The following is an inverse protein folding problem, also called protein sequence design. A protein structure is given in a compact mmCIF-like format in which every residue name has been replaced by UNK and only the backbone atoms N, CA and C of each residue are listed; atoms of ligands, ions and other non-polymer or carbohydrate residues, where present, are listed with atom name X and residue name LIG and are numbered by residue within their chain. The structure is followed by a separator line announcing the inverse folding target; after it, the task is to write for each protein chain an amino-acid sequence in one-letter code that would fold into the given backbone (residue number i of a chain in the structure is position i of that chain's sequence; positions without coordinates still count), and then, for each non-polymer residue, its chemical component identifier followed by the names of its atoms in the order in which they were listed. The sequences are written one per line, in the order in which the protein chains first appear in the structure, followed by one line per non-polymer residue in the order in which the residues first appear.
data_IF_224162168883
#
_entry.id   IF_224162168883
#
_cell.length_a   1.000
_cell.length_b   1.000
_cell.length_c   1.000
_cell.angle_alpha   90.00
_cell.angle_beta   90.00
_cell.angle_gamma   90.00
#
_symmetry.space_group_name_H-M   'P 1'
#
loop_
_entity.id
_entity.type
_entity.pdbx_description
1 polymer ?
#
# COMPACT_ATOMS: atom_id res chain seq x y z
N UNK A 1 -13.51 -23.25 -38.27
CA UNK A 1 -15.00 -23.65 -37.36
C UNK A 1 -15.96 -22.62 -36.63
N UNK A 2 -16.82 -23.44 -36.51
CA UNK A 2 -18.17 -22.61 -35.78
C UNK A 2 -18.20 -22.78 -34.55
N UNK A 3 -18.56 -21.36 -33.39
CA UNK A 3 -18.70 -21.30 -32.30
C UNK A 3 -20.06 -20.94 -31.59
N UNK A 4 -20.61 -21.75 -30.54
CA UNK A 4 -21.59 -21.29 -30.12
C UNK A 4 -21.72 -19.41 -29.43
N UNK A 5 -22.38 -18.67 -29.81
CA UNK A 5 -22.84 -17.58 -29.62
C UNK A 5 -23.38 -17.11 -28.10
N UNK A 6 -23.34 -16.62 -27.58
CA UNK A 6 -24.05 -15.76 -26.51
C UNK A 6 -25.78 -15.95 -26.81
N UNK A 7 -26.09 -15.60 -28.01
CA UNK A 7 -27.60 -15.91 -28.18
C UNK A 7 -27.94 -17.20 -28.72
N UNK A 8 -27.08 -18.08 -29.36
CA UNK A 8 -26.95 -19.06 -29.44
C UNK A 8 -26.71 -19.87 -28.28
N UNK A 9 -26.13 -20.01 -27.15
CA UNK A 9 -26.36 -20.55 -25.75
C UNK A 9 -27.17 -19.94 -25.25
N UNK A 10 -28.27 -18.84 -25.38
CA UNK A 10 -29.56 -18.88 -24.81
C UNK A 10 -30.67 -19.31 -25.34
N UNK A 11 -30.38 -19.68 -26.34
CA UNK A 11 -30.99 -20.53 -27.20
C UNK A 11 -31.16 -21.88 -27.11
N UNK A 12 -30.02 -22.64 -27.30
CA UNK A 12 -29.53 -23.78 -26.52
C UNK A 12 -30.17 -24.06 -24.94
N UNK A 13 -29.88 -23.09 -24.13
CA UNK A 13 -30.01 -23.54 -22.91
C UNK A 13 -31.88 -22.66 -22.91
N UNK A 14 -32.34 -22.40 -23.57
CA UNK A 14 -33.67 -22.21 -23.46
C UNK A 14 -34.19 -23.57 -24.27
N UNK A 15 -33.94 -24.57 -25.21
CA UNK A 15 -34.25 -26.02 -25.30
C UNK A 15 -34.16 -26.66 -24.17
N UNK A 16 -32.68 -26.78 -23.19
CA UNK A 16 -32.62 -27.34 -21.95
C UNK A 16 -33.60 -27.07 -20.84
N UNK A 17 -33.83 -25.67 -21.15
CA UNK A 17 -34.84 -25.44 -19.75
C UNK A 17 -36.32 -25.67 -20.40
N UNK A 18 -36.58 -25.94 -21.68
CA UNK A 18 -38.02 -26.43 -21.59
C UNK A 18 -38.12 -27.89 -21.58
N UNK A 19 -37.16 -28.51 -21.62
CA UNK A 19 -37.12 -29.91 -21.29
C UNK A 19 -36.97 -29.97 -19.56
N UNK A 20 -36.17 -28.91 -18.82
CA UNK A 20 -35.92 -29.02 -18.03
C UNK A 20 -37.63 -28.72 -16.54
N UNK A 21 -37.86 -27.77 -17.40
CA UNK A 21 -40.26 -27.03 -16.72
C UNK A 21 -40.61 -27.90 -16.96
N UNK A 22 -40.04 -29.52 -17.81
CA UNK A 22 -41.05 -30.72 -17.00
C UNK A 22 -40.94 -31.46 -16.07
N UNK A 23 -39.98 -30.83 -15.17
CA UNK A 23 -39.74 -31.45 -13.98
C UNK A 23 -40.29 -30.66 -12.98
N UNK A 24 -39.98 -31.22 -11.68
CA UNK A 24 -40.86 -31.07 -10.22
C UNK A 24 -39.59 -30.73 -9.37
N UNK A 25 -39.42 -29.73 -8.95
CA UNK A 25 -38.59 -29.05 -7.77
C UNK A 25 -39.04 -29.53 -6.63
N UNK A 26 -38.32 -29.36 -5.03
CA UNK A 26 -38.54 -29.55 -3.97
C UNK A 26 -38.09 -28.73 -3.12
N UNK A 27 -38.88 -28.74 -1.78
CA UNK A 27 -38.87 -27.70 -0.91
C UNK A 27 -38.27 -26.92 0.67
N UNK A 28 -37.92 -26.39 1.02
CA UNK A 28 -37.63 -25.49 2.40
C UNK A 28 -36.19 -24.93 2.34
N UNK A 29 -35.81 -24.42 3.72
CA UNK A 29 -36.38 -23.78 4.93
C UNK A 29 -35.77 -22.74 5.77
N UNK A 30 -35.49 -21.62 5.83
CA UNK A 30 -35.21 -20.51 7.45
C UNK A 30 -33.66 -20.85 7.97
N UNK A 31 -33.52 -19.92 8.67
CA UNK A 31 -33.14 -18.54 9.50
C UNK A 31 -33.00 -18.28 10.66
N UNK A 32 -31.86 -17.15 11.00
CA UNK A 32 -31.40 -15.97 12.41
C UNK A 32 -30.90 -16.98 13.50
N UNK A 33 -30.58 -15.56 13.97
CA UNK A 33 -30.58 -14.91 16.00
C UNK A 33 -29.12 -16.11 16.28
N UNK A 34 -28.65 -15.58 17.37
CA UNK A 34 -28.28 -14.56 17.81
C UNK A 34 -27.36 -14.14 19.51
N UNK A 35 -26.74 -12.98 20.02
CA UNK A 35 -25.80 -12.57 20.87
C UNK A 35 -26.15 -12.60 22.09
N UNK A 36 -25.56 -12.78 23.36
CA UNK A 36 -25.91 -12.05 24.47
C UNK A 36 -24.30 -12.69 25.59
N UNK A 37 -24.24 -11.59 26.59
CA UNK A 37 -22.96 -11.80 27.55
C UNK A 37 -23.34 -12.73 28.65
N UNK A 38 -21.79 -12.77 29.36
CA UNK A 38 -21.46 -14.32 30.29
C UNK A 38 -21.96 -13.76 32.21
N UNK A 39 -22.02 -15.02 32.88
CA UNK A 39 -22.29 -14.65 34.56
C UNK A 39 -20.72 -14.71 35.22
N UNK A 40 -19.75 -15.03 34.30
CA UNK A 40 -18.17 -15.09 35.21
C UNK A 40 -18.04 -13.01 35.42
N UNK A 41 -18.59 -12.08 34.59
CA UNK A 41 -18.26 -11.08 34.28
C UNK A 41 -19.04 -10.45 35.63
N UNK A 42 -20.09 -10.93 36.33
CA UNK A 42 -21.11 -10.64 37.16
C UNK A 42 -20.07 -11.01 38.64
N UNK A 43 -20.01 -12.09 39.05
CA UNK A 43 -19.48 -12.78 40.00
C UNK A 43 -17.97 -11.76 40.72
N UNK A 44 -17.19 -11.88 39.52
CA UNK A 44 -16.02 -11.08 39.90
C UNK A 44 -15.73 -9.29 40.26
N UNK A 45 -17.28 -8.96 40.57
CA UNK A 45 -17.33 -7.59 40.83
C UNK A 45 -17.84 -7.61 42.37
N UNK A 46 -18.15 -8.89 42.97
CA UNK A 46 -19.14 -8.82 44.12
C UNK A 46 -17.91 -9.39 45.11
N UNK A 47 -16.78 -9.64 45.16
CA UNK A 47 -16.00 -9.38 45.76
C UNK A 47 -15.28 -8.77 47.03
N UNK A 48 -15.09 -7.73 46.71
CA UNK A 48 -14.45 -6.27 47.41
C UNK A 48 -14.36 -5.41 48.86
N UNK A 49 -14.28 -5.46 49.74
CA UNK A 49 -14.52 -4.62 50.86
C UNK A 49 -13.91 -3.36 50.57
N UNK A 50 -14.72 -2.63 51.68
CA UNK A 50 -14.44 -1.27 51.53
C UNK A 50 -13.68 -0.68 52.60
N UNK A 51 -12.64 0.21 52.06
CA UNK A 51 -11.48 1.02 52.33
C UNK A 51 -10.25 0.68 53.36
N UNK A 52 -10.38 -1.18 53.31
CA UNK A 52 -9.48 -1.24 54.64
C UNK A 52 -8.20 -1.03 54.52
N UNK A 53 -7.51 0.32 53.98
CA UNK A 53 -5.88 0.37 54.05
C UNK A 53 -5.79 1.96 53.50
N UNK A 54 -5.73 3.21 55.47
CA UNK A 54 -5.08 3.95 55.27
C UNK A 54 -4.61 4.98 56.63
N UNK A 55 -4.27 5.90 56.19
CA UNK A 55 -2.99 6.71 57.44
C UNK A 55 -2.83 8.14 57.18
N UNK A 56 -2.29 8.65 57.99
CA UNK A 56 -2.72 10.54 58.01
C UNK A 56 -1.17 11.01 58.48
N UNK A 57 -1.04 12.11 58.03
CA UNK A 57 0.68 12.54 58.07
C UNK A 57 0.91 14.46 58.47
N UNK A 58 1.62 14.59 59.50
CA UNK A 58 1.79 16.10 60.01
C UNK A 58 1.66 17.37 59.19
N UNK A 59 1.76 18.72 59.62
CA UNK A 59 1.67 19.48 58.89
C UNK A 59 2.09 21.22 59.07
N UNK A 60 3.01 21.06 60.45
CA UNK A 60 3.99 22.73 60.58
C UNK A 60 4.88 23.07 60.01
N UNK A 61 5.19 24.36 60.62
CA UNK A 61 6.60 25.26 59.95
C UNK A 61 7.70 24.45 60.07
N UNK A 62 8.60 24.10 59.29
CA UNK A 62 9.75 23.32 59.50
C UNK A 62 9.22 21.95 58.90
N UNK A 63 7.68 21.69 59.28
CA UNK A 63 7.63 20.20 58.88
C UNK A 63 6.76 20.11 57.52
N UNK A 64 6.27 21.35 57.23
CA UNK A 64 5.74 21.47 55.76
C UNK A 64 7.09 21.66 54.59
N UNK A 65 7.59 20.25 54.18
CA UNK A 65 8.36 19.70 53.10
C UNK A 65 8.22 20.77 52.48
N UNK A 66 7.47 20.48 51.64
CA UNK A 66 7.06 21.81 50.70
C UNK A 66 5.86 22.10 51.24
N UNK A 67 5.35 23.78 50.41
CA UNK A 67 4.05 24.11 50.53
C UNK A 67 3.32 23.17 49.37
N UNK A 68 2.20 22.77 50.26
CA UNK A 68 1.02 21.82 48.78
C UNK A 68 0.11 22.83 47.77
N UNK A 69 0.49 22.19 47.13
CA UNK A 69 -0.37 22.74 45.83
C UNK A 69 0.58 23.43 44.76
N UNK A 70 1.82 22.68 44.80
CA UNK A 70 2.74 23.59 43.19
C UNK A 70 2.52 22.36 42.10
N UNK A 71 2.55 23.19 41.25
CA UNK A 71 2.24 22.56 39.80
C UNK A 71 4.02 22.69 38.74
N UNK A 72 4.01 21.69 38.01
CA UNK A 72 4.84 21.88 37.10
C UNK A 72 5.06 23.07 36.00
N UNK A 73 6.13 23.89 35.76
CA UNK A 73 6.39 24.90 35.60
C UNK A 73 6.15 26.26 36.83
N UNK A 74 5.85 25.60 37.65
CA UNK A 74 6.19 26.80 39.23
C UNK A 74 7.68 27.00 39.28
N UNK A 75 8.09 27.60 40.20
CA UNK A 75 9.40 27.67 41.10
C UNK A 75 8.87 28.25 42.68
N UNK A 76 10.01 27.50 43.12
CA UNK A 76 9.99 27.91 44.70
C UNK A 76 10.41 29.84 44.43
N UNK A 77 9.31 30.50 45.13
CA UNK A 77 10.40 31.85 45.28
C UNK A 77 10.15 32.50 46.51
N UNK A 78 10.59 33.67 46.71
CA UNK A 78 10.99 34.38 47.90
C UNK A 78 8.98 34.83 48.23
N UNK A 79 8.53 34.40 49.31
CA UNK A 79 6.82 34.32 49.79
C UNK A 79 6.72 36.10 50.21
N UNK A 80 7.67 36.82 49.60
CA UNK A 80 7.20 38.64 50.66
C UNK A 80 7.53 38.29 52.09
N UNK A 81 7.95 37.31 52.63
CA UNK A 81 8.30 37.43 54.02
C UNK A 81 10.08 36.52 54.30
N UNK A 82 10.23 36.48 55.42
CA UNK A 82 11.50 35.63 56.13
C UNK A 82 10.43 34.22 56.61
N UNK A 83 11.23 33.35 55.81
CA UNK A 83 10.84 31.74 56.29
C UNK A 83 9.49 31.55 55.11
N UNK A 84 9.38 32.09 54.22
CA UNK A 84 8.08 32.13 53.24
C UNK A 84 8.67 31.55 52.06
N UNK A 85 7.96 30.48 51.66
CA UNK A 85 8.28 30.11 50.19
C UNK A 85 7.09 30.27 49.39
N UNK A 86 6.56 30.73 48.49
CA UNK A 86 5.30 31.03 47.50
C UNK A 86 5.71 30.15 46.15
N UNK A 87 4.91 29.26 45.51
CA UNK A 87 4.83 29.01 44.02
C UNK A 87 4.60 30.32 43.55
N UNK A 88 5.68 30.40 42.39
CA UNK A 88 5.31 31.52 41.07
C UNK A 88 5.80 30.72 39.72
N UNK A 89 5.44 31.42 38.80
CA UNK A 89 5.73 31.34 37.49
C UNK A 89 6.72 31.17 37.69
N UNK A 90 7.11 30.29 36.57
CA UNK A 90 8.61 30.16 35.83
C UNK A 90 8.61 30.58 34.58
N UNK A 91 9.06 32.09 34.35
CA UNK A 91 8.83 32.97 33.40
C UNK A 91 10.19 32.97 32.47
N UNK A 92 11.42 31.99 32.42
CA UNK A 92 11.96 31.70 32.01
C UNK A 92 11.69 30.84 30.48
N UNK A 93 11.93 31.63 29.25
CA UNK A 93 11.94 30.87 28.06
C UNK A 93 12.55 29.85 27.95
N UNK A 94 12.69 28.54 27.55
CA UNK A 94 13.36 28.09 26.99
C UNK A 94 13.41 28.00 25.59
N UNK A 95 14.94 27.93 25.01
CA UNK A 95 15.53 28.32 23.59
C UNK A 95 15.33 26.99 22.69
N UNK A 96 14.12 26.55 22.79
CA UNK A 96 13.95 25.29 21.94
C UNK A 96 13.55 25.14 20.35
N UNK A 97 13.90 24.85 19.86
CA UNK A 97 13.61 24.32 18.74
C UNK A 97 12.67 23.61 18.60
N UNK A 98 11.67 23.85 18.46
CA UNK A 98 10.48 22.88 19.16
C UNK A 98 10.10 21.71 17.51
N UNK A 99 10.21 22.39 16.02
CA UNK A 99 10.35 21.56 14.98
C UNK A 99 11.42 21.80 13.70
N UNK A 100 12.59 20.88 13.30
CA UNK A 100 12.89 21.25 12.03
C UNK A 100 11.84 20.03 10.95
N UNK A 101 11.53 20.59 9.62
CA UNK A 101 10.91 20.14 8.80
C UNK A 101 12.28 19.79 7.23
N UNK A 102 11.78 18.78 6.78
CA UNK A 102 12.17 18.38 5.58
C UNK A 102 10.64 17.64 4.92
N UNK A 103 10.74 18.40 3.61
CA UNK A 103 9.32 18.30 2.92
C UNK A 103 8.16 18.20 3.90
N UNK A 104 7.55 18.91 4.92
CA UNK A 104 6.49 18.77 5.81
C UNK A 104 7.02 17.68 6.47
N UNK A 105 7.74 16.09 6.79
CA UNK A 105 7.80 15.93 7.90
C UNK A 105 8.62 16.56 8.68
N UNK A 106 8.22 15.83 10.04
CA UNK A 106 9.03 16.57 10.94
C UNK A 106 10.43 15.81 11.35
N UNK A 107 11.65 16.45 11.51
CA UNK A 107 13.12 15.88 11.84
C UNK A 107 12.92 16.20 13.40
N UNK A 108 13.37 15.27 14.62
CA UNK A 108 13.72 15.42 16.26
C UNK A 108 14.88 15.69 15.76
N UNK A 109 15.77 16.94 16.67
CA UNK A 109 16.69 17.32 16.81
C UNK A 109 17.84 15.95 17.74
N UNK A 110 18.73 15.56 17.57
CA UNK A 110 19.24 14.77 18.66
C UNK A 110 20.51 15.24 18.81
N UNK A 111 21.00 15.62 20.06
CA UNK A 111 22.68 16.14 20.69
C UNK A 111 22.99 17.20 19.68
N UNK A 112 22.37 18.10 19.57
CA UNK A 112 22.57 19.66 18.46
C UNK A 112 22.49 19.45 17.45
N UNK A 113 22.44 18.11 16.50
CA UNK A 113 22.42 18.07 15.52
C UNK A 113 20.93 17.32 14.55
N UNK A 114 20.90 17.52 13.49
CA UNK A 114 19.70 16.65 12.67
C UNK A 114 20.28 16.03 11.15
N UNK A 115 20.18 14.68 11.31
CA UNK A 115 20.38 13.79 10.21
C UNK A 115 19.10 13.94 9.14
N UNK A 116 19.87 14.55 8.05
CA UNK A 116 19.05 14.33 6.57
C UNK A 116 19.50 13.23 6.10
N UNK A 117 18.28 12.25 6.21
CA UNK A 117 19.05 11.19 5.41
C UNK A 117 17.91 11.04 3.84
N UNK A 118 19.04 11.17 3.15
CA UNK A 118 18.51 11.16 1.31
C UNK A 118 18.88 9.93 0.90
N UNK A 119 19.24 8.85 1.56
CA UNK A 119 19.82 7.56 0.85
C UNK A 119 18.71 6.62 0.21
N UNK A 120 17.29 7.55 0.78
CA UNK A 120 16.17 6.83 0.14
C UNK A 120 15.50 7.60 -1.57
N UNK A 121 16.28 8.76 -1.47
CA UNK A 121 16.35 9.12 -2.92
C UNK A 121 16.69 9.06 -3.74
N UNK A 122 16.19 8.89 -5.04
CA UNK A 122 17.35 8.26 -6.30
C UNK A 122 17.90 9.68 -6.83
N UNK A 123 19.06 9.69 -7.11
CA UNK A 123 19.80 11.11 -7.85
C UNK A 123 19.27 10.87 -9.10
N UNK A 124 19.35 12.70 -9.53
CA UNK A 124 18.71 12.48 -10.99
C UNK A 124 20.06 12.25 -11.93
N UNK A 125 21.38 11.25 -11.37
CA UNK A 125 21.84 10.48 -12.08
C UNK A 125 20.78 9.17 -12.80
N UNK A 126 20.79 8.65 -10.97
CA UNK A 126 20.36 6.79 -11.36
C UNK A 126 18.59 7.32 -12.06
N UNK A 127 18.16 8.15 -12.19
CA UNK A 127 16.90 8.33 -12.73
C UNK A 127 17.46 8.35 -14.69
N UNK A 128 18.02 9.41 -14.85
CA UNK A 128 18.73 9.72 -15.92
C UNK A 128 18.76 8.43 -16.92
N UNK A 129 19.05 6.84 -15.75
CA UNK A 129 19.10 5.79 -16.66
C UNK A 129 18.63 4.47 -16.62
N UNK A 130 17.30 5.38 -16.84
CA UNK A 130 15.66 4.61 -17.22
C UNK A 130 15.44 3.71 -18.53
N UNK A 131 15.74 5.52 -19.27
CA UNK A 131 15.11 5.26 -20.80
C UNK A 131 16.46 6.53 -21.28
N UNK A 132 16.99 6.29 -22.31
CA UNK A 132 18.16 6.96 -22.71
C UNK A 132 17.82 7.17 -24.69
N UNK A 133 16.69 7.51 -25.50
CA UNK A 133 16.94 7.53 -26.72
C UNK A 133 18.36 7.68 -27.48
N UNK A 134 18.60 6.90 -28.07
CA UNK A 134 19.83 7.07 -29.27
C UNK A 134 19.53 7.10 -30.58
N UNK A 135 18.46 6.70 -31.45
CA UNK A 135 18.53 6.48 -32.25
C UNK A 135 18.09 5.73 -33.42
N UNK A 136 18.38 4.84 -34.66
CA UNK A 136 17.89 4.16 -35.42
C UNK A 136 18.81 3.67 -35.52
N UNK A 137 19.02 2.10 -35.64
CA UNK A 137 20.14 1.63 -36.54
C UNK A 137 19.41 0.46 -37.71
N UNK A 138 20.16 -0.21 -37.84
CA UNK A 138 19.56 -0.89 -39.44
C UNK A 138 18.87 -2.47 -39.27
N UNK A 139 19.75 -2.98 -38.32
CA UNK A 139 19.28 -4.35 -37.68
C UNK A 139 20.34 -4.39 -36.17
N UNK A 140 19.72 -5.75 -35.59
CA UNK A 140 20.45 -6.10 -34.55
C UNK A 140 22.21 -6.14 -34.64
N UNK A 141 22.76 -6.30 -35.38
CA UNK A 141 24.03 -6.27 -36.16
C UNK A 141 24.62 -5.58 -35.68
N UNK A 142 24.12 -4.12 -36.06
CA UNK A 142 24.44 -2.45 -36.52
C UNK A 142 24.33 -1.77 -34.99
N UNK A 143 23.87 -2.94 -34.20
CA UNK A 143 23.80 -2.13 -32.05
C UNK A 143 25.20 -1.64 -31.74
N UNK A 144 25.77 -0.73 -31.25
CA UNK A 144 26.66 -0.66 -30.48
C UNK A 144 27.53 -1.98 -29.49
N UNK A 145 29.02 -2.11 -30.08
CA UNK A 145 29.52 -2.99 -28.68
C UNK A 145 30.16 -2.55 -28.13
N UNK A 146 30.48 -1.52 -28.15
CA UNK A 146 31.59 -0.61 -26.97
C UNK A 146 30.66 0.63 -26.41
N UNK A 147 30.98 1.84 -25.10
CA UNK A 147 31.21 2.32 -24.69
C UNK A 147 29.42 2.81 -24.59
N UNK A 148 28.24 1.66 -24.55
CA UNK A 148 27.23 2.03 -24.03
C UNK A 148 26.90 1.93 -22.65
N UNK A 149 25.71 2.57 -22.08
CA UNK A 149 25.22 2.69 -20.89
C UNK A 149 24.25 2.51 -20.37
N UNK A 150 23.91 1.96 -19.30
CA UNK A 150 22.18 1.73 -18.93
C UNK A 150 21.66 2.24 -19.52
N UNK A 151 20.47 2.10 -19.85
CA UNK A 151 19.70 2.47 -20.31
C UNK A 151 19.74 3.26 -21.97
N UNK A 152 20.54 3.24 -22.44
CA UNK A 152 20.99 3.27 -23.75
C UNK A 152 19.76 2.43 -24.86
N UNK A 153 19.36 3.34 -25.53
CA UNK A 153 17.99 2.70 -26.16
C UNK A 153 18.00 2.89 -27.62
N UNK A 154 17.93 2.04 -28.62
CA UNK A 154 17.87 1.84 -29.75
C UNK A 154 16.40 1.46 -30.59
N UNK A 155 16.09 2.44 -31.70
CA UNK A 155 15.21 1.64 -32.56
C UNK A 155 15.59 0.52 -33.71
N UNK A 156 15.34 -0.65 -34.12
CA UNK A 156 16.16 -1.11 -35.73
C UNK A 156 15.18 -1.07 -36.66
N UNK A 157 15.54 -0.78 -37.70
CA UNK A 157 14.57 -0.34 -38.89
C UNK A 157 14.07 -1.42 -39.58
N UNK A 158 14.84 -2.49 -39.80
CA UNK A 158 14.50 -4.14 -40.44
C UNK A 158 13.13 -4.24 -39.67
N UNK A 159 12.91 -4.31 -38.42
CA UNK A 159 11.54 -5.00 -37.35
C UNK A 159 10.87 -4.10 -36.52
N UNK A 160 11.13 -2.96 -36.76
CA UNK A 160 10.70 -1.90 -36.14
C UNK A 160 10.76 -2.20 -33.89
N UNK A 161 11.84 -3.26 -34.06
CA UNK A 161 11.74 -3.38 -32.55
C UNK A 161 12.92 -2.38 -31.66
N UNK A 162 12.53 -1.87 -30.89
CA UNK A 162 13.26 -1.36 -29.55
C UNK A 162 13.86 -2.31 -28.43
N UNK A 163 15.28 -1.97 -28.57
CA UNK A 163 16.39 -2.71 -27.98
C UNK A 163 17.16 -1.82 -26.73
N UNK A 164 16.73 -2.19 -25.68
CA UNK A 164 17.79 -1.25 -24.46
C UNK A 164 18.87 -2.23 -23.88
N UNK A 165 19.94 -1.61 -23.46
CA UNK A 165 21.14 -2.14 -23.07
C UNK A 165 21.11 -2.13 -21.25
N UNK A 166 20.69 -3.18 -21.35
CA UNK A 166 21.10 -3.65 -19.43
C UNK A 166 22.25 -3.54 -18.99
N UNK A 167 23.48 -3.53 -19.60
CA UNK A 167 25.15 -4.32 -19.41
C UNK A 167 25.20 -5.62 -19.77
N UNK A 168 26.88 -5.87 -19.96
CA UNK A 168 27.56 -7.14 -20.32
C UNK A 168 27.15 -8.23 -19.28
N UNK A 169 26.35 -9.63 -20.22
CA UNK A 169 26.03 -10.76 -19.36
C UNK A 169 24.24 -10.33 -18.75
N UNK A 170 23.85 -9.32 -19.56
CA UNK A 170 22.13 -9.12 -19.61
C UNK A 170 21.45 -9.21 -21.01
N UNK A 171 20.24 -9.03 -20.83
CA UNK A 171 19.85 -9.48 -21.53
C UNK A 171 19.16 -10.48 -22.66
N UNK A 172 18.19 -10.75 -23.36
CA UNK A 172 17.92 -11.99 -23.88
C UNK A 172 19.10 -12.62 -24.23
N UNK A 173 19.60 -12.33 -24.95
CA UNK A 173 20.94 -12.87 -25.37
C UNK A 173 22.64 -13.07 -24.84
N UNK A 174 22.50 -12.53 -23.69
CA UNK A 174 23.94 -12.27 -22.90
C UNK A 174 24.31 -11.30 -23.28
N UNK A 175 24.26 -10.88 -24.35
CA UNK A 175 25.05 -10.06 -24.71
C UNK A 175 24.97 -8.36 -24.54
N UNK A 176 23.85 -7.97 -23.55
CA UNK A 176 23.89 -7.03 -22.89
C UNK A 176 22.39 -5.72 -23.83
N UNK A 177 22.41 -6.35 -25.18
CA UNK A 177 20.85 -6.34 -25.24
C UNK A 177 19.29 -6.43 -25.13
N UNK A 178 18.53 -5.81 -24.47
CA UNK A 178 17.31 -6.45 -24.20
C UNK A 178 16.04 -5.83 -24.89
N UNK A 179 15.39 -6.63 -25.68
CA UNK A 179 14.01 -6.53 -26.19
C UNK A 179 13.47 -5.51 -25.68
N UNK A 180 13.01 -5.04 -26.10
CA UNK A 180 11.56 -3.77 -25.51
C UNK A 180 10.53 -4.20 -26.03
N UNK A 181 10.37 -4.55 -27.25
CA UNK A 181 9.08 -4.30 -28.30
C UNK A 181 9.69 -4.90 -29.62
N UNK A 182 8.19 -5.57 -29.71
CA UNK A 182 8.47 -6.62 -31.30
C UNK A 182 6.66 -6.17 -32.03
N UNK A 183 7.04 -6.74 -33.58
CA UNK A 183 6.25 -6.96 -34.37
C UNK A 183 5.18 -8.14 -33.83
N UNK A 184 4.46 -8.40 -33.70
CA UNK A 184 3.76 -10.05 -33.58
C UNK A 184 3.03 -10.17 -34.40
N UNK A 185 3.56 -11.61 -35.38
CA UNK A 185 3.16 -11.76 -36.13
C UNK A 185 1.44 -12.72 -36.30
N UNK A 186 0.64 -11.99 -36.39
CA UNK A 186 -0.90 -12.88 -36.06
C UNK A 186 -1.47 -13.80 -37.69
N UNK A 187 -0.22 -13.74 -38.26
CA UNK A 187 -0.52 -14.37 -39.39
C UNK A 187 -1.43 -16.02 -39.29
N UNK A 188 -0.98 -16.57 -38.37
CA UNK A 188 -1.45 -17.69 -37.92
C UNK A 188 -2.96 -17.67 -37.41
N UNK A 189 -2.97 -16.15 -36.79
CA UNK A 189 -4.61 -16.37 -35.98
C UNK A 189 -5.63 -16.49 -36.74
N UNK A 190 -6.77 -17.27 -36.66
CA UNK A 190 -8.31 -16.45 -37.20
C UNK A 190 -8.51 -15.33 -37.45
N UNK A 191 -8.87 -14.78 -38.37
CA UNK A 191 -9.12 -13.38 -38.45
C UNK A 191 -10.81 -13.50 -37.66
N UNK A 192 -11.38 -12.03 -36.96
CA UNK A 192 -12.65 -11.79 -36.72
C UNK A 192 -14.06 -12.85 -37.91
N UNK A 193 -13.70 -12.20 -39.43
CA UNK A 193 -14.59 -12.53 -40.32
C UNK A 193 -14.82 -14.00 -40.36
N UNK A 194 -13.79 -14.75 -40.31
CA UNK A 194 -13.28 -16.21 -40.93
C UNK A 194 -14.61 -17.04 -39.54
N UNK A 195 -14.63 -16.31 -38.78
CA UNK A 195 -14.76 -16.80 -37.10
C UNK A 195 -16.71 -17.07 -37.31
N UNK A 196 -17.09 -18.04 -37.63
CA UNK A 196 -18.52 -18.07 -38.28
C UNK A 196 -19.35 -18.66 -36.65
N UNK A 197 -20.63 -18.09 -36.16
CA UNK A 197 -21.66 -18.42 -35.60
C UNK A 197 -22.33 -19.91 -35.74
N UNK A 198 -22.55 -20.81 -35.02
CA UNK A 198 -23.20 -21.99 -35.03
C UNK A 198 -24.92 -21.20 -35.58
N UNK A 199 -25.43 -21.32 -36.32
CA UNK A 199 -27.15 -20.98 -36.65
C UNK A 199 -28.02 -21.74 -35.63
N UNK A 200 -28.97 -21.04 -35.49
CA UNK A 200 -30.02 -21.10 -34.99
C UNK A 200 -30.87 -22.75 -35.57
N UNK A 201 -30.94 -23.01 -36.51
CA UNK A 201 -31.18 -24.20 -37.74
C UNK A 201 -30.46 -25.32 -37.10
N UNK A 202 -28.94 -25.03 -37.27
CA UNK A 202 -27.36 -26.18 -36.17
C UNK A 202 -28.05 -26.20 -35.22
N UNK A 203 -28.30 -25.22 -34.28
CA UNK A 203 -28.71 -25.64 -32.62
C UNK A 203 -30.14 -26.48 -32.90
N UNK A 204 -31.01 -26.19 -33.64
CA UNK A 204 -32.63 -27.05 -33.59
C UNK A 204 -32.20 -28.81 -33.86
N UNK A 205 -31.15 -29.03 -34.73
CA UNK A 205 -30.81 -30.22 -35.52
C UNK A 205 -30.01 -31.43 -34.33
N UNK A 206 -29.92 -30.46 -32.89
CA UNK A 206 -29.12 -31.44 -32.20
C UNK A 206 -30.29 -31.72 -30.83
N UNK A 207 -31.41 -31.35 -31.06
CA UNK A 207 -32.84 -31.81 -30.40
C UNK A 207 -33.54 -32.46 -31.41
N UNK A 208 -33.69 -32.66 -32.38
CA UNK A 208 -34.43 -33.75 -33.34
C UNK A 208 -34.28 -35.15 -32.82
#
# INVERSE_FOLDING_TARGET
MKFLTLDGLTYYTTKIKALINGKVDKDGAKVLSDNNYSTQEKEKLAGVAASANNYTHPNNAGNKHIPTGGAAGQVLGYGGSSGTASWMSNEGQANVIETIQVNGTALTPANKAVNIDLSTYAKKTDISTVYIPKGSVANYAALPKSSQRIGDVYNLEDTGSNYVWLGSGKGEKGDGWDKLGETIDLSGYVKASDIQSISTAEIDALFS
#
